data_IF_654207173686
#
_entry.id   IF_654207173686
#
_cell.length_a   1.000
_cell.length_b   1.000
_cell.length_c   1.000
_cell.angle_alpha   90.00
_cell.angle_beta   90.00
_cell.angle_gamma   90.00
#
_symmetry.space_group_name_H-M   'P 1'
#
loop_
_entity.id
_entity.type
_entity.pdbx_description
1 polymer ?
#
# COMPACT_ATOMS: atom_id res chain seq x y z
N UNK A 1 -14.07 9.25 2.96
CA UNK A 1 -14.75 7.62 1.78
C UNK A 1 -14.21 8.10 0.44
N UNK A 2 -14.64 8.27 -0.58
CA UNK A 2 -14.04 9.11 -1.71
C UNK A 2 -12.63 8.76 -2.26
N UNK A 3 -11.67 9.04 -1.15
CA UNK A 3 -10.90 9.13 -0.99
C UNK A 3 -9.88 7.52 -1.36
N UNK A 4 -10.55 7.20 -0.41
CA UNK A 4 -10.19 5.54 -0.56
C UNK A 4 -10.72 5.04 -1.90
N UNK A 5 -12.22 4.94 -2.33
CA UNK A 5 -12.18 4.84 -3.60
C UNK A 5 -11.15 5.55 -4.55
N UNK A 6 -11.10 6.63 -4.72
CA UNK A 6 -9.89 7.06 -5.65
C UNK A 6 -9.06 6.44 -5.77
N UNK A 7 -8.11 6.40 -4.35
CA UNK A 7 -6.93 5.42 -3.91
C UNK A 7 -6.78 4.26 -4.48
N UNK A 8 -8.10 3.15 -4.65
CA UNK A 8 -7.98 2.03 -5.12
C UNK A 8 -8.23 1.90 -6.86
N UNK A 9 -9.00 2.81 -6.99
CA UNK A 9 -9.43 3.18 -8.66
C UNK A 9 -8.22 3.66 -9.16
N UNK A 10 -7.05 4.45 -8.47
CA UNK A 10 -6.06 4.77 -9.14
C UNK A 10 -4.70 3.72 -8.94
N UNK A 11 -5.02 2.72 -8.13
CA UNK A 11 -3.71 1.81 -7.98
C UNK A 11 -4.18 0.28 -9.00
N UNK A 12 -5.32 0.53 -9.05
CA UNK A 12 -5.84 -0.53 -10.60
C UNK A 12 -5.48 0.10 -11.30
N UNK A 13 -5.41 1.15 -11.87
CA UNK A 13 -5.47 1.69 -13.35
C UNK A 13 -3.78 1.92 -13.31
N UNK A 14 -3.41 2.24 -12.47
CA UNK A 14 -1.68 2.27 -12.49
C UNK A 14 -1.10 0.97 -12.76
N UNK A 15 -1.74 0.04 -11.88
CA UNK A 15 -1.44 -1.63 -12.11
C UNK A 15 -1.34 -1.94 -13.65
N UNK A 16 -2.70 -1.94 -14.48
CA UNK A 16 -3.30 -2.16 -15.30
C UNK A 16 -2.12 -1.74 -15.83
N UNK A 17 -1.92 -0.49 -16.42
CA UNK A 17 -0.74 0.22 -17.13
C UNK A 17 0.67 -0.45 -17.26
N UNK A 18 0.86 -0.47 -16.11
CA UNK A 18 2.37 -0.94 -15.62
C UNK A 18 2.66 -2.49 -16.54
N UNK A 19 1.62 -3.76 -16.36
CA UNK A 19 1.24 -5.04 -16.58
C UNK A 19 0.79 -4.82 -17.99
N UNK A 20 0.24 -3.41 -19.07
CA UNK A 20 0.27 -3.28 -19.96
C UNK A 20 1.89 -2.78 -20.74
N UNK A 21 1.95 -2.27 -20.53
CA UNK A 21 3.68 -1.48 -20.64
C UNK A 21 4.86 -2.64 -20.62
N UNK A 22 3.97 -4.28 -20.02
CA UNK A 22 5.05 -4.79 -19.24
C UNK A 22 6.23 -4.62 -18.64
N UNK A 23 6.11 -3.40 -17.68
CA UNK A 23 7.05 -2.88 -17.42
C UNK A 23 6.75 -3.61 -15.47
N UNK A 24 7.87 -3.91 -14.78
CA UNK A 24 8.21 -4.01 -13.34
C UNK A 24 7.47 -3.50 -12.52
N UNK A 25 6.26 -3.93 -11.68
CA UNK A 25 5.92 -3.09 -11.15
C UNK A 25 6.35 -2.31 -9.78
N UNK A 26 6.14 -1.12 -9.65
CA UNK A 26 7.08 -0.95 -8.12
C UNK A 26 6.25 -1.00 -6.68
N UNK A 27 5.53 -1.56 -6.84
CA UNK A 27 4.94 -2.12 -5.80
C UNK A 27 5.30 -3.35 -5.51
N UNK A 28 5.66 -4.24 -3.91
CA UNK A 28 6.09 -5.09 -3.58
C UNK A 28 5.12 -6.05 -4.42
N UNK A 29 5.89 -7.42 -5.22
CA UNK A 29 5.02 -8.38 -6.18
C UNK A 29 4.65 -9.69 -5.06
N UNK A 30 5.07 -9.91 -3.88
CA UNK A 30 4.81 -10.80 -3.06
C UNK A 30 3.93 -10.60 -1.97
N UNK A 31 3.17 -11.35 -1.95
CA UNK A 31 2.28 -11.65 -0.47
C UNK A 31 3.27 -11.31 0.69
N UNK A 32 4.35 -11.38 1.24
CA UNK A 32 5.00 -11.07 1.85
C UNK A 32 5.30 -9.62 2.23
N UNK A 33 5.78 -9.28 0.99
CA UNK A 33 5.84 -7.61 0.76
C UNK A 33 4.51 -6.95 1.30
N UNK A 34 3.18 -7.19 0.75
CA UNK A 34 2.26 -6.90 0.92
C UNK A 34 1.79 -6.76 2.46
N UNK A 35 2.00 -7.98 3.41
CA UNK A 35 2.29 -8.04 4.53
C UNK A 35 3.09 -7.36 5.03
N UNK A 36 4.20 -6.91 4.94
CA UNK A 36 4.87 -6.39 5.53
C UNK A 36 4.36 -4.83 5.50
N UNK A 37 4.28 -4.16 4.63
CA UNK A 37 3.27 -2.83 4.35
C UNK A 37 2.30 -2.57 5.62
N UNK A 38 1.12 -3.93 5.41
CA UNK A 38 0.58 -3.93 6.27
C UNK A 38 0.96 -3.65 7.96
N UNK A 39 1.65 -4.70 8.46
CA UNK A 39 2.64 -5.00 9.61
C UNK A 39 3.28 -3.47 10.22
N UNK A 40 3.99 -2.76 9.13
CA UNK A 40 4.38 -1.45 9.13
C UNK A 40 3.31 -0.68 9.49
N UNK A 41 2.57 -0.45 9.18
CA UNK A 41 1.38 0.48 9.28
C UNK A 41 0.69 0.20 10.07
N UNK A 42 0.12 -1.34 10.80
CA UNK A 42 0.03 -1.61 12.11
C UNK A 42 0.33 -0.89 13.12
N UNK A 43 1.54 -1.35 13.17
CA UNK A 43 3.20 -1.12 14.38
C UNK A 43 3.29 0.55 14.57
N UNK A 44 2.57 1.13 13.49
CA UNK A 44 3.22 2.60 13.51
C UNK A 44 1.84 3.19 14.23
N UNK A 45 0.36 2.87 13.88
CA UNK A 45 -0.42 3.17 14.70
C UNK A 45 -0.49 2.59 16.11
N UNK A 46 0.57 1.06 16.19
CA UNK A 46 0.15 0.51 18.03
C UNK A 46 1.21 1.73 18.43
N UNK A 47 2.48 1.98 18.28
CA UNK A 47 2.99 2.84 18.30
C UNK A 47 2.58 4.29 19.05
N UNK A 48 2.24 5.06 18.26
CA UNK A 48 1.55 6.26 17.89
C UNK A 48 0.69 6.11 19.64
N UNK A 49 -0.80 4.95 19.45
CA UNK A 49 -1.50 5.02 20.77
C UNK A 49 -0.77 4.27 21.66
N UNK A 50 0.60 4.17 22.10
CA UNK A 50 1.24 3.74 23.21
C UNK A 50 2.18 5.17 23.34
N UNK A 51 2.29 6.16 22.90
CA UNK A 51 2.87 7.81 22.97
C UNK A 51 4.49 7.71 22.79
N UNK A 52 4.89 6.52 21.85
CA UNK A 52 6.10 6.77 20.75
C UNK A 52 6.31 6.88 19.97
N UNK A 53 5.54 8.01 19.57
CA UNK A 53 5.54 8.54 18.52
C UNK A 53 4.90 9.90 18.66
N UNK A 54 6.15 11.25 18.80
CA UNK A 54 5.32 12.30 18.81
C UNK A 54 4.08 12.80 17.48
#
# INVERSE_FOLDING_TARGET
MKEVLFSLGTGTLVGMLFAFLRLPVPAPPTLSGIAGIVGLFLGYLAAVKLGWGK
#
